data_IF_969216892711
#
_entry.id   IF_969216892711
#
_cell.length_a   1.000
_cell.length_b   1.000
_cell.length_c   1.000
_cell.angle_alpha   90.00
_cell.angle_beta   90.00
_cell.angle_gamma   90.00
#
_symmetry.space_group_name_H-M   'P 1'
#
loop_
_entity.id
_entity.type
_entity.pdbx_description
1 polymer ?
#
# COMPACT_ATOMS: atom_id res chain seq x y z
N UNK A 1 -16.25 -9.53 -6.55
CA UNK A 1 -15.00 -9.82 -7.60
C UNK A 1 -13.59 -8.90 -7.02
N UNK A 2 -13.00 -9.51 -6.51
CA UNK A 2 -11.39 -8.11 -6.21
C UNK A 2 -11.31 -7.25 -7.35
N UNK A 3 -11.00 -6.25 -7.61
CA UNK A 3 -10.29 -5.43 -8.64
C UNK A 3 -9.36 -4.51 -7.63
N UNK A 4 -8.34 -4.97 -8.07
CA UNK A 4 -6.93 -4.59 -7.31
C UNK A 4 -6.23 -3.80 -8.75
N UNK A 5 -6.05 -2.16 -9.01
CA UNK A 5 -4.75 -1.81 -10.29
C UNK A 5 -3.32 -1.24 -9.27
N UNK A 6 -2.49 -1.76 -10.31
CA UNK A 6 -2.48 -2.81 -10.98
C UNK A 6 -2.72 -4.03 -10.75
N UNK A 7 -3.12 -5.07 -11.94
CA UNK A 7 -3.76 -5.90 -11.32
C UNK A 7 -2.39 -7.37 -11.06
N UNK A 8 -2.65 -7.56 -9.79
CA UNK A 8 -1.55 -8.79 -9.29
C UNK A 8 -1.23 -9.85 -10.00
N UNK A 9 -0.02 -10.72 -10.30
CA UNK A 9 -0.11 -11.98 -10.73
C UNK A 9 -0.85 -13.12 -10.56
N UNK A 10 -1.10 -13.22 -9.08
CA UNK A 10 -2.14 -14.28 -8.46
C UNK A 10 -3.21 -13.74 -7.86
N UNK A 11 -4.07 -13.70 -8.08
CA UNK A 11 -5.47 -13.60 -6.55
C UNK A 11 -6.10 -14.80 -6.46
N UNK A 12 -6.14 -15.36 -5.17
CA UNK A 12 -7.53 -16.76 -5.00
C UNK A 12 -7.73 -15.85 -3.96
N UNK A 13 -10.03 -15.76 -4.32
CA UNK A 13 -10.47 -15.32 -3.40
C UNK A 13 -10.65 -16.32 -2.29
N UNK A 14 -10.94 -15.68 -1.07
CA UNK A 14 -11.50 -16.67 0.03
C UNK A 14 -12.40 -16.76 0.42
N UNK A 15 -13.32 -17.29 1.05
CA UNK A 15 -14.63 -16.34 2.47
C UNK A 15 -14.40 -16.29 3.22
N UNK A 16 -15.46 -15.16 3.55
CA UNK A 16 -15.35 -14.38 5.55
C UNK A 16 -14.33 -12.97 4.91
N UNK A 17 -14.30 -12.51 6.01
CA UNK A 17 -13.71 -11.04 6.14
C UNK A 17 -12.49 -10.98 7.55
N UNK A 18 -11.31 -10.35 7.28
CA UNK A 18 -11.04 -10.24 8.68
C UNK A 18 -11.17 -8.62 9.44
N UNK A 19 -11.61 -8.51 10.23
CA UNK A 19 -12.52 -7.20 10.28
C UNK A 19 -11.12 -6.83 11.46
N UNK A 20 -10.86 -5.73 11.01
CA UNK A 20 -9.92 -4.63 11.44
C UNK A 20 -10.72 -3.80 12.16
N UNK A 21 -10.00 -3.21 13.61
CA UNK A 21 -10.83 -2.44 14.87
C UNK A 21 -9.80 -2.35 15.84
N UNK A 22 -10.29 -0.83 16.53
CA UNK A 22 -9.31 -0.40 17.50
C UNK A 22 -8.62 -1.70 18.16
N UNK A 23 -8.91 -3.02 18.38
CA UNK A 23 -8.38 -4.38 19.34
C UNK A 23 -7.26 -4.47 18.50
N UNK A 24 -6.74 -4.31 17.09
CA UNK A 24 -6.09 -4.52 16.09
C UNK A 24 -4.78 -4.45 16.41
N UNK A 25 -3.89 -5.56 16.50
CA UNK A 25 -2.56 -5.49 16.84
C UNK A 25 -1.35 -6.01 15.46
N UNK A 26 -0.88 -4.93 14.88
CA UNK A 26 0.50 -4.53 14.40
C UNK A 26 1.64 -4.72 14.01
N UNK A 27 2.30 -5.95 14.03
CA UNK A 27 3.29 -6.67 14.39
C UNK A 27 4.68 -7.03 13.11
N UNK A 28 5.26 -7.40 13.37
CA UNK A 28 6.63 -8.22 12.69
C UNK A 28 7.64 -6.81 12.55
N UNK A 29 8.14 -7.12 10.73
CA UNK A 29 9.13 -6.36 10.34
C UNK A 29 8.63 -5.05 9.66
N UNK A 30 9.42 -3.73 9.26
CA UNK A 30 8.72 -3.74 8.32
C UNK A 30 8.41 -1.92 8.77
N UNK A 31 9.24 -1.36 9.84
CA UNK A 31 8.48 -0.43 10.73
C UNK A 31 7.81 1.22 9.77
N UNK A 32 8.59 1.30 9.04
CA UNK A 32 8.26 2.39 7.90
C UNK A 32 6.49 2.04 7.37
N UNK A 33 7.00 1.16 6.97
CA UNK A 33 5.54 0.08 6.54
C UNK A 33 4.44 0.10 7.22
N UNK A 34 4.70 -0.10 9.19
CA UNK A 34 3.76 -0.56 9.75
C UNK A 34 2.41 0.90 10.32
N UNK A 35 3.83 1.50 10.55
CA UNK A 35 3.32 2.74 10.72
C UNK A 35 2.67 3.63 9.82
N UNK A 36 2.57 3.60 7.92
CA UNK A 36 2.44 3.96 7.06
C UNK A 36 0.68 3.38 7.27
N UNK A 37 0.68 1.97 7.65
CA UNK A 37 -0.45 1.19 7.55
C UNK A 37 -1.61 1.85 8.62
N UNK A 38 -1.13 2.43 9.86
CA UNK A 38 -1.88 3.02 10.80
C UNK A 38 -2.29 4.23 10.28
N UNK A 39 -1.33 4.90 9.72
CA UNK A 39 -2.03 6.60 9.04
C UNK A 39 -2.91 6.12 8.14
N UNK A 40 -3.12 5.63 7.46
CA UNK A 40 -3.69 5.10 5.90
C UNK A 40 -4.89 4.84 6.45
N UNK A 41 -5.03 4.31 7.35
CA UNK A 41 -6.40 3.84 8.07
C UNK A 41 -7.26 4.22 9.16
N UNK A 42 -6.57 5.18 9.91
CA UNK A 42 -6.64 6.45 10.91
C UNK A 42 -7.78 7.30 10.45
N UNK A 43 -7.05 7.45 8.86
CA UNK A 43 -8.41 8.23 8.30
C UNK A 43 -9.58 8.07 7.74
N UNK A 44 -9.83 6.36 8.29
CA UNK A 44 -11.42 6.26 8.31
C UNK A 44 -12.27 6.10 9.71
N UNK A 45 -10.90 6.72 10.55
CA UNK A 45 -11.72 6.76 11.73
C UNK A 45 -11.20 5.57 12.92
N UNK A 46 -10.60 4.06 12.11
CA UNK A 46 -10.15 3.30 13.20
C UNK A 46 -8.54 2.98 12.90
N UNK A 47 -8.44 3.35 14.43
CA UNK A 47 -6.74 3.37 14.73
C UNK A 47 -6.29 2.08 15.63
N UNK A 48 -5.29 1.35 14.83
CA UNK A 48 -4.62 0.30 15.64
C UNK A 48 -3.33 0.38 16.00
N UNK A 49 -2.90 -0.75 16.79
CA UNK A 49 -1.43 -0.27 17.66
C UNK A 49 -0.51 -0.93 16.99
N UNK A 50 0.56 0.01 17.23
CA UNK A 50 1.91 -1.25 16.62
C UNK A 50 2.57 -1.70 17.64
N UNK A 51 2.71 -2.61 17.72
CA UNK A 51 3.51 -3.53 18.72
C UNK A 51 4.88 -4.62 18.54
N UNK A 52 5.72 -4.55 19.10
CA UNK A 52 6.93 -5.11 19.49
C UNK A 52 6.78 -7.04 19.23
N UNK A 53 6.94 -7.48 18.27
CA UNK A 53 6.74 -8.81 18.02
C UNK A 53 5.46 -9.43 16.99
N UNK A 54 4.78 -10.38 17.24
CA UNK A 54 3.57 -10.86 16.30
C UNK A 54 1.90 -10.17 16.67
N UNK A 55 1.25 -10.02 16.07
CA UNK A 55 0.14 -8.96 16.42
C UNK A 55 -0.97 -9.90 15.33
N UNK A 56 -2.04 -9.43 15.11
CA UNK A 56 -3.24 -9.53 14.02
C UNK A 56 -3.19 -9.51 12.95
N UNK A 57 -2.44 -8.49 12.12
CA UNK A 57 -1.43 -8.16 10.82
C UNK A 57 0.00 -8.39 11.60
N UNK A 58 0.61 -8.57 10.51
CA UNK A 58 2.17 -9.81 10.77
C UNK A 58 2.98 -8.84 9.31
N UNK A 59 3.99 -8.48 9.46
CA UNK A 59 5.09 -7.98 8.31
C UNK A 59 6.38 -9.31 8.63
N UNK A 60 6.32 -10.22 7.64
CA UNK A 60 7.95 -11.37 7.84
C UNK A 60 8.25 -10.88 6.62
N UNK A 61 9.87 -10.40 7.66
CA UNK A 61 11.02 -10.34 6.49
C UNK A 61 10.94 -11.98 5.51
N UNK A 62 11.14 -11.82 4.34
CA UNK A 62 11.18 -13.34 3.83
C UNK A 62 11.96 -13.28 2.48
N UNK A 63 13.46 -13.44 2.62
CA UNK A 63 14.35 -13.38 1.55
C UNK A 63 14.19 -14.31 -0.11
N UNK A 64 13.19 -15.40 -0.03
CA UNK A 64 13.14 -16.06 -1.42
C UNK A 64 11.76 -15.02 -2.03
N UNK A 65 11.72 -13.85 -1.70
CA UNK A 65 10.62 -13.29 -2.43
C UNK A 65 11.22 -12.02 -3.35
N UNK A 66 11.50 -11.87 -4.63
CA UNK A 66 11.85 -11.23 -5.31
C UNK A 66 11.44 -9.66 -4.79
N UNK A 67 12.84 -9.09 -5.10
CA UNK A 67 12.64 -7.47 -4.66
C UNK A 67 11.54 -6.66 -5.15
N UNK A 68 10.62 -5.63 -4.33
CA UNK A 68 9.33 -5.06 -4.77
C UNK A 68 8.39 -6.18 -4.76
N UNK A 69 8.46 -7.88 -4.58
CA UNK A 69 7.64 -8.33 -4.40
C UNK A 69 6.81 -8.69 -3.36
N UNK A 70 5.54 -8.89 -2.77
CA UNK A 70 5.34 -9.51 -1.65
C UNK A 70 4.25 -10.50 -1.84
N UNK A 71 3.81 -11.63 -0.95
CA UNK A 71 2.96 -12.80 -0.71
C UNK A 71 1.92 -11.82 0.38
N UNK A 72 1.04 -11.84 0.07
CA UNK A 72 -0.40 -11.21 1.03
C UNK A 72 -1.34 -11.93 1.41
N UNK A 73 -1.45 -12.47 2.37
CA UNK A 73 -3.00 -13.90 3.19
C UNK A 73 -3.27 -12.55 3.96
N UNK A 74 -4.72 -12.89 3.41
CA UNK A 74 -6.13 -12.25 4.34
C UNK A 74 -7.23 -13.22 4.87
N UNK A 75 -6.69 -14.08 6.26
CA UNK A 75 -7.57 -14.66 6.71
C UNK A 75 -8.67 -13.77 7.93
N UNK A 76 -10.26 -14.68 8.15
CA UNK A 76 -10.40 -13.91 8.84
C UNK A 76 -9.97 -13.79 10.88
N UNK A 77 -8.74 -14.89 10.84
CA UNK A 77 -7.65 -14.57 11.64
C UNK A 77 -6.84 -13.49 12.08
N UNK A 78 -6.03 -13.25 10.73
CA UNK A 78 -4.92 -12.32 10.94
C UNK A 78 -4.60 -12.06 9.57
N UNK A 79 -3.94 -10.95 9.11
CA UNK A 79 -3.52 -10.60 8.05
C UNK A 79 -1.80 -11.49 7.78
N UNK A 80 -0.90 -11.83 6.87
CA UNK A 80 0.24 -12.04 7.36
C UNK A 80 0.82 -11.43 5.50
N UNK A 81 1.86 -10.29 6.01
CA UNK A 81 2.23 -9.84 4.48
C UNK A 81 4.22 -10.25 4.84
N UNK A 82 4.29 -10.81 3.65
CA UNK A 82 6.06 -11.25 3.27
C UNK A 82 6.47 -10.74 2.38
N UNK A 83 7.95 -9.75 2.63
CA UNK A 83 8.14 -9.27 1.39
C UNK A 83 9.90 -9.79 1.72
N UNK A 84 10.58 -9.25 1.09
CA UNK A 84 12.34 -9.47 1.24
C UNK A 84 12.90 -8.01 1.25
N UNK A 85 12.19 -6.79 1.21
CA UNK A 85 12.09 -5.51 1.33
C UNK A 85 10.88 -4.78 1.49
N UNK A 86 11.57 -3.61 2.24
CA UNK A 86 10.58 -2.64 2.20
C UNK A 86 9.32 -2.01 1.09
N UNK A 87 9.52 -2.09 -0.07
CA UNK A 87 9.11 -1.49 -1.08
C UNK A 87 8.30 -2.34 -1.25
N UNK A 88 8.44 -4.08 -1.19
CA UNK A 88 7.82 -4.93 -1.01
C UNK A 88 6.57 -4.76 -0.32
N UNK A 89 6.97 -5.02 0.94
CA UNK A 89 5.74 -4.43 2.07
C UNK A 89 5.01 -3.54 1.82
N UNK A 90 5.59 -2.37 1.31
CA UNK A 90 4.86 -0.81 0.93
C UNK A 90 3.38 -1.56 -0.52
N UNK A 91 3.82 -1.94 -1.49
CA UNK A 91 3.32 -2.66 -2.22
C UNK A 91 2.21 -3.43 -2.13
N UNK A 92 2.51 -4.25 -0.93
CA UNK A 92 1.59 -4.97 -0.07
C UNK A 92 0.46 -3.92 0.50
N UNK A 93 0.63 -3.41 0.98
CA UNK A 93 0.17 -2.32 2.27
C UNK A 93 -0.94 -1.80 0.64
N UNK A 94 -0.18 -0.95 -0.16
CA UNK A 94 -1.22 -0.25 -1.09
C UNK A 94 -2.29 -1.50 -1.75
N UNK A 95 -1.70 -2.74 -1.87
CA UNK A 95 -2.86 -3.54 -2.12
C UNK A 95 -3.94 -3.65 -1.02
N UNK A 96 -3.33 -3.67 -0.16
CA UNK A 96 -4.80 -4.24 1.41
C UNK A 96 -5.55 -2.83 1.55
N UNK A 97 -4.95 -1.56 1.14
CA UNK A 97 -5.52 -0.23 0.87
C UNK A 97 -6.95 -0.26 0.21
N UNK A 98 -6.55 -1.05 -1.37
CA UNK A 98 -7.31 -1.13 -2.29
C UNK A 98 -8.71 -2.41 -1.75
N UNK A 99 -8.22 -3.48 -1.53
CA UNK A 99 -9.17 -4.34 -0.74
C UNK A 99 -10.31 -3.70 0.15
N UNK A 100 -10.16 -2.80 0.84
CA UNK A 100 -11.21 -2.54 1.87
C UNK A 100 -11.37 -1.29 1.91
N UNK A 101 -11.18 -0.61 0.46
CA UNK A 101 -11.57 0.60 0.02
C UNK A 101 -11.59 2.04 1.06
N UNK A 102 -10.59 1.94 2.17
CA UNK A 102 -10.68 2.64 3.24
C UNK A 102 -10.10 4.04 2.54
N UNK A 103 -9.87 4.54 1.45
CA UNK A 103 -10.19 6.14 1.32
C UNK A 103 -11.46 6.42 0.85
N UNK A 104 -12.76 5.61 0.99
CA UNK A 104 -13.94 5.89 1.04
C UNK A 104 -14.83 5.90 2.29
N UNK A 105 -14.09 5.43 3.15
CA UNK A 105 -14.89 4.86 4.92
C UNK A 105 -14.62 6.37 5.33
N UNK A 106 -15.28 6.77 6.23
CA UNK A 106 -14.94 7.47 7.62
C UNK A 106 -16.52 7.81 8.59
N UNK A 107 -15.76 7.69 9.50
CA UNK A 107 -15.82 7.40 11.04
C UNK A 107 -16.59 5.89 10.96
N UNK A 108 -16.09 5.12 10.40
CA UNK A 108 -16.19 3.66 10.59
C UNK A 108 -15.49 3.58 11.98
N UNK A 109 -16.51 2.03 12.55
CA UNK A 109 -15.89 1.05 13.71
C UNK A 109 -15.02 0.14 13.39
N UNK A 110 -15.47 -0.50 12.54
CA UNK A 110 -14.52 -1.30 11.99
C UNK A 110 -14.15 -1.56 10.55
N UNK A 111 -13.42 -2.20 9.70
CA UNK A 111 -13.18 -2.06 8.44
C UNK A 111 -12.83 -3.63 8.05
N UNK A 112 -14.10 -4.24 7.25
CA UNK A 112 -14.03 -5.28 6.62
C UNK A 112 -13.09 -5.83 5.62
N UNK A 113 -12.07 -6.18 5.42
CA UNK A 113 -10.93 -6.50 4.63
C UNK A 113 -10.99 -8.37 4.12
N UNK A 114 -11.55 -8.62 3.15
CA UNK A 114 -12.09 -9.70 2.28
C UNK A 114 -10.74 -10.60 1.88
N UNK A 115 -11.10 -11.96 2.89
CA UNK A 115 -10.29 -13.18 2.75
C UNK A 115 -9.83 -13.35 1.27
N UNK A 116 -8.37 -13.33 1.12
CA UNK A 116 -7.75 -14.02 -0.28
C UNK A 116 -6.25 -14.10 0.07
N UNK A 117 -5.76 -14.94 -1.10
CA UNK A 117 -4.15 -14.87 -1.21
C UNK A 117 -3.88 -13.89 -1.91
N UNK A 118 -2.73 -13.51 -2.09
CA UNK A 118 -1.74 -12.61 -3.44
C UNK A 118 -0.61 -13.13 -3.44
N UNK A 119 -0.31 -12.94 -4.44
CA UNK A 119 1.37 -12.94 -4.87
C UNK A 119 1.04 -11.80 -5.65
N UNK A 120 2.42 -11.17 -6.22
CA UNK A 120 2.39 -10.04 -6.52
C UNK A 120 4.21 -9.60 -6.90
N UNK A 121 4.84 -9.33 -7.83
CA UNK A 121 5.71 -8.48 -7.96
C UNK A 121 6.01 -7.83 -9.30
N UNK A 122 6.72 -6.80 -9.33
CA UNK A 122 6.97 -5.70 -10.26
C UNK A 122 7.14 -6.66 -12.29
N UNK A 123 6.47 -5.90 -12.96
CA UNK A 123 6.86 -6.60 -14.48
C UNK A 123 8.01 -6.07 -14.77
N UNK A 124 7.81 -4.57 -14.59
CA UNK A 124 9.34 -3.63 -14.85
C UNK A 124 9.72 -2.71 -13.78
N UNK A 125 11.30 -3.03 -13.54
CA UNK A 125 11.98 -2.24 -13.15
C UNK A 125 11.48 -0.93 -12.59
N UNK A 126 11.18 -0.55 -13.84
CA UNK A 126 11.53 1.15 -14.02
C UNK A 126 9.66 1.27 -14.34
N UNK A 127 9.10 1.91 -13.36
CA UNK A 127 7.63 2.63 -13.32
C UNK A 127 7.33 3.88 -13.31
N UNK A 128 7.83 5.01 -14.33
CA UNK A 128 7.89 6.18 -14.05
C UNK A 128 6.70 6.73 -14.43
N UNK A 129 6.53 8.14 -13.68
CA UNK A 129 5.39 9.08 -13.96
C UNK A 129 6.11 10.42 -14.68
N UNK A 130 6.08 11.22 -15.72
CA UNK A 130 6.42 12.41 -15.10
C UNK A 130 5.80 13.56 -15.44
N UNK A 131 5.94 14.33 -14.63
CA UNK A 131 5.27 16.29 -14.38
C UNK A 131 6.07 17.01 -15.29
N UNK A 132 5.54 17.63 -16.08
CA UNK A 132 6.07 18.87 -16.47
C UNK A 132 5.79 20.21 -15.94
N UNK A 133 6.23 20.57 -15.05
CA UNK A 133 5.97 22.34 -14.21
C UNK A 133 6.45 23.42 -14.86
N UNK A 134 7.69 23.21 -15.78
CA UNK A 134 8.25 23.89 -16.38
C UNK A 134 7.43 24.96 -17.27
N UNK A 135 6.49 24.28 -18.13
CA UNK A 135 5.89 24.84 -19.17
C UNK A 135 4.54 24.97 -18.69
N UNK A 136 4.20 24.23 -17.99
CA UNK A 136 2.83 24.26 -17.10
C UNK A 136 3.00 24.21 -15.47
N UNK A 137 2.54 25.56 -14.70
CA UNK A 137 2.88 25.35 -13.33
C UNK A 137 2.34 24.00 -12.79
N UNK A 138 2.67 23.60 -11.64
CA UNK A 138 1.63 23.26 -10.71
C UNK A 138 1.87 23.34 -9.19
N UNK A 139 1.24 23.27 -8.20
CA UNK A 139 1.00 23.48 -6.98
C UNK A 139 1.82 22.64 -6.43
N UNK A 140 2.38 22.71 -5.31
CA UNK A 140 2.90 21.62 -4.40
C UNK A 140 1.90 20.73 -3.67
N UNK A 141 0.60 20.90 -3.78
CA UNK A 141 -0.63 19.91 -3.25
C UNK A 141 -0.67 19.15 -4.55
N UNK A 142 -0.77 19.72 -5.84
CA UNK A 142 -1.02 18.76 -7.01
C UNK A 142 0.33 17.79 -7.54
N UNK A 143 1.20 18.40 -7.07
CA UNK A 143 2.69 17.30 -6.94
C UNK A 143 2.09 16.40 -5.96
N UNK A 144 2.21 16.42 -4.81
CA UNK A 144 1.69 15.67 -3.64
C UNK A 144 1.01 14.35 -3.90
N UNK A 145 -0.45 14.86 -4.53
CA UNK A 145 -1.13 13.80 -5.27
C UNK A 145 -0.86 13.40 -6.21
N UNK A 146 -0.23 14.08 -6.81
CA UNK A 146 0.78 13.06 -8.23
C UNK A 146 1.25 12.18 -7.60
N UNK A 147 1.97 12.08 -5.99
CA UNK A 147 2.89 11.10 -5.97
C UNK A 147 2.40 9.90 -4.79
N UNK A 148 1.39 10.44 -3.97
CA UNK A 148 0.17 9.41 -3.68
C UNK A 148 -0.13 8.69 -4.68
N UNK A 149 -0.77 9.13 -5.76
CA UNK A 149 -1.68 7.95 -6.89
C UNK A 149 -0.53 7.37 -7.89
N UNK A 150 0.54 8.08 -7.68
CA UNK A 150 2.17 7.09 -8.00
C UNK A 150 2.09 6.11 -7.12
N UNK A 151 2.25 6.23 -5.72
CA UNK A 151 2.04 5.07 -4.22
C UNK A 151 1.01 4.34 -4.53
N UNK A 152 -0.25 4.54 -4.98
CA UNK A 152 -1.81 3.62 -4.82
C UNK A 152 -1.06 2.80 -6.03
N UNK A 153 -0.99 3.30 -7.18
CA UNK A 153 -0.58 2.36 -8.32
C UNK A 153 0.63 1.96 -8.79
N UNK A 154 1.64 1.67 -7.47
CA UNK A 154 3.26 0.93 -7.32
C UNK A 154 4.32 1.22 -8.42
N UNK A 155 4.22 2.83 -8.55
CA UNK A 155 5.39 3.30 -9.60
C UNK A 155 6.60 3.50 -8.91
N UNK A 156 7.32 3.27 -9.29
CA UNK A 156 8.83 3.79 -8.53
C UNK A 156 9.65 5.07 -8.63
N UNK A 157 9.38 5.72 -9.89
CA UNK A 157 10.11 6.67 -10.51
C UNK A 157 9.15 8.33 -11.02
N UNK A 158 9.70 9.24 -10.30
CA UNK A 158 8.89 10.69 -10.63
C UNK A 158 9.78 11.44 -11.07
N UNK A 159 9.11 11.56 -12.90
CA UNK A 159 10.36 12.64 -13.01
C UNK A 159 9.94 14.20 -12.98
N UNK A 160 10.35 14.56 -12.14
CA UNK A 160 10.02 15.88 -11.84
C UNK A 160 10.42 16.88 -13.41
N UNK A 161 10.18 17.58 -14.10
CA UNK A 161 10.77 18.41 -15.39
C UNK A 161 10.53 19.64 -14.72
N UNK A 162 11.67 20.59 -14.30
CA UNK A 162 11.61 21.38 -13.70
C UNK A 162 12.00 22.63 -14.50
N UNK A 163 13.25 22.41 -15.21
CA UNK A 163 13.38 23.75 -16.42
C UNK A 163 12.77 23.20 -17.86
N UNK A 164 12.84 24.28 -18.53
CA UNK A 164 12.38 23.91 -20.26
C UNK A 164 12.92 25.84 -20.05
N UNK A 165 13.08 25.81 -21.68
CA UNK A 165 13.21 26.92 -22.40
C UNK A 165 12.18 27.96 -21.99
N UNK A 166 10.59 27.63 -21.19
CA UNK A 166 9.66 28.68 -21.27
C UNK A 166 10.24 28.89 -19.59
N UNK A 167 11.03 28.16 -19.14
CA UNK A 167 10.62 28.81 -17.46
C UNK A 167 11.75 27.55 -16.71
N UNK A 168 12.11 28.50 -15.56
CA UNK A 168 12.03 27.32 -14.41
C UNK A 168 11.38 27.13 -13.07
N UNK A 169 10.98 26.12 -12.46
CA UNK A 169 10.21 26.36 -11.63
C UNK A 169 10.31 25.07 -10.54
#
# INVERSE_FOLDING_TARGET
>A
MISIIPKPLKVTCGKGAFKYNFATKIGGKFEKTKMQLVNIFAKSGVEATVISGEGDINFVADETIASEGYFLEVAESAITIKASDEAGAFYALQTLRQLCEVDTLSGAESIEIPCCVIEDKPRCKRRAFMLDVARHYSTMDTIKECLNMMALNKLNVFHWHLTDDQGWR
#
